data_IF_995865869224
#
_entry.id   IF_995865869224
#
_cell.length_a   1.000
_cell.length_b   1.000
_cell.length_c   1.000
_cell.angle_alpha   90.00
_cell.angle_beta   90.00
_cell.angle_gamma   90.00
#
_symmetry.space_group_name_H-M   'P 1'
#
loop_
_entity.id
_entity.type
_entity.pdbx_description
1 polymer ?
#
# COMPACT_ATOMS: atom_id res chain seq x y z
N UNK A 1 -33.29 -3.43 -8.05
CA UNK A 1 -32.94 -4.65 -7.21
C UNK A 1 -31.75 -3.68 -5.86
N UNK A 2 -32.76 -3.93 -4.94
CA UNK A 2 -32.45 -3.04 -4.14
C UNK A 2 -30.78 -4.01 -2.95
N UNK A 3 -30.17 -3.61 -2.55
CA UNK A 3 -29.20 -3.93 -1.49
C UNK A 3 -29.23 -4.76 -0.20
N UNK A 4 -28.94 -5.71 0.07
CA UNK A 4 -29.08 -6.13 1.49
C UNK A 4 -28.87 -5.32 2.94
N UNK A 5 -30.11 -4.74 3.24
CA UNK A 5 -29.66 -4.24 4.96
C UNK A 5 -29.28 -4.84 6.08
N UNK A 6 -28.08 -5.11 6.34
CA UNK A 6 -27.83 -5.49 7.74
C UNK A 6 -28.30 -5.39 8.63
N UNK A 7 -29.13 -5.94 9.03
CA UNK A 7 -29.89 -5.50 10.31
C UNK A 7 -28.69 -6.03 11.55
N UNK A 8 -28.34 -5.33 12.59
CA UNK A 8 -27.67 -5.95 13.74
C UNK A 8 -29.16 -6.02 14.53
N UNK A 9 -29.47 -7.28 15.08
CA UNK A 9 -30.01 -7.66 16.13
C UNK A 9 -29.35 -7.60 17.56
N UNK A 10 -30.30 -6.23 18.42
CA UNK A 10 -29.83 -6.03 19.56
C UNK A 10 -29.52 -7.07 20.35
N UNK A 11 -29.53 -8.74 20.20
CA UNK A 11 -29.15 -9.40 21.02
C UNK A 11 -27.36 -9.78 21.12
N UNK A 12 -26.50 -8.85 20.02
CA UNK A 12 -25.49 -9.37 20.55
C UNK A 12 -24.37 -8.01 21.62
N UNK A 13 -25.72 -7.22 22.06
CA UNK A 13 -25.25 -6.27 23.16
C UNK A 13 -25.53 -6.61 24.79
N UNK A 14 -25.82 -8.12 25.14
CA UNK A 14 -25.81 -9.27 26.00
C UNK A 14 -25.35 -9.58 26.49
N UNK A 15 -24.08 -10.25 25.83
CA UNK A 15 -23.12 -11.06 26.13
C UNK A 15 -21.75 -10.44 26.25
N UNK A 16 -21.33 -10.33 27.55
CA UNK A 16 -19.76 -9.24 27.97
C UNK A 16 -18.91 -10.16 27.54
N UNK A 17 -18.84 -10.82 26.09
CA UNK A 17 -17.88 -11.23 25.40
C UNK A 17 -17.19 -10.34 24.47
N UNK A 18 -18.39 -9.12 23.97
CA UNK A 18 -17.77 -8.89 22.90
C UNK A 18 -16.90 -7.29 23.34
N UNK A 19 -17.02 -7.15 24.72
CA UNK A 19 -16.10 -6.07 25.17
C UNK A 19 -14.58 -5.98 25.49
N UNK A 20 -14.74 -7.63 25.86
CA UNK A 20 -13.06 -7.69 26.19
C UNK A 20 -12.26 -8.32 24.91
N UNK A 21 -12.68 -8.70 23.69
CA UNK A 21 -12.28 -8.82 22.24
C UNK A 21 -11.76 -7.38 21.92
N UNK A 22 -13.19 -6.32 22.05
CA UNK A 22 -12.65 -5.11 21.93
C UNK A 22 -11.95 -4.29 22.20
N UNK A 23 -11.43 -4.13 23.74
CA UNK A 23 -10.46 -3.99 24.26
C UNK A 23 -9.37 -4.02 24.03
N UNK A 24 -9.40 -5.90 24.14
CA UNK A 24 -7.79 -6.52 23.66
C UNK A 24 -7.80 -5.98 21.96
N UNK A 25 -8.24 -5.90 20.60
CA UNK A 25 -7.81 -5.06 19.68
C UNK A 25 -7.64 -3.42 19.72
N UNK A 26 -8.40 -3.12 20.93
CA UNK A 26 -7.90 -1.69 21.11
C UNK A 26 -6.34 -1.65 21.37
N UNK A 27 -6.47 -2.70 22.28
CA UNK A 27 -4.44 -2.17 22.85
C UNK A 27 -3.71 -2.85 22.42
N UNK A 28 -4.00 -3.45 21.31
CA UNK A 28 -2.61 -3.44 20.03
C UNK A 28 -2.14 -2.66 19.32
N UNK A 29 -2.93 -1.31 18.57
CA UNK A 29 -2.37 -0.57 18.15
C UNK A 29 -1.27 -0.06 19.07
N UNK A 30 -0.15 0.80 18.28
CA UNK A 30 1.01 1.27 19.05
C UNK A 30 0.71 2.94 19.30
N UNK A 31 0.20 3.29 20.46
CA UNK A 31 0.50 4.69 21.07
C UNK A 31 -0.92 5.04 21.56
N UNK A 32 -0.85 5.44 22.33
CA UNK A 32 -1.79 6.08 23.51
C UNK A 32 -2.75 6.56 22.63
N UNK A 33 -4.05 5.57 22.57
CA UNK A 33 -4.77 6.32 21.85
C UNK A 33 -6.42 6.51 22.69
N UNK A 34 -6.23 6.03 23.88
CA UNK A 34 -7.23 6.05 25.00
C UNK A 34 -7.62 7.69 25.19
N UNK A 35 -6.62 8.65 25.07
CA UNK A 35 -6.89 9.91 25.09
C UNK A 35 -7.35 11.00 24.05
N UNK A 36 -7.20 10.17 22.44
CA UNK A 36 -7.79 11.17 21.88
C UNK A 36 -9.53 11.11 21.29
N UNK A 37 -9.75 12.08 20.49
CA UNK A 37 -11.04 12.10 20.50
C UNK A 37 -11.59 10.54 19.07
N UNK A 38 -12.77 10.55 19.45
CA UNK A 38 -13.31 9.20 18.50
C UNK A 38 -12.58 9.22 17.23
N UNK A 39 -12.58 10.40 16.69
CA UNK A 39 -12.64 10.73 15.12
C UNK A 39 -11.20 10.58 14.88
N UNK A 40 -10.52 11.31 15.72
CA UNK A 40 -8.77 11.19 16.00
C UNK A 40 -8.02 9.90 16.13
N UNK A 41 -8.87 9.14 16.54
CA UNK A 41 -8.28 7.42 17.15
C UNK A 41 -8.47 6.49 16.16
N UNK A 42 -9.60 7.08 15.18
CA UNK A 42 -9.96 6.21 14.10
C UNK A 42 -9.09 6.43 13.08
N UNK A 43 -8.72 7.64 12.68
CA UNK A 43 -7.64 7.98 11.64
C UNK A 43 -5.94 7.87 12.01
N UNK A 44 -5.85 7.85 13.28
CA UNK A 44 -4.60 7.36 14.02
C UNK A 44 -4.56 6.20 13.47
N UNK A 45 -5.85 5.37 13.96
CA UNK A 45 -6.17 3.79 13.60
C UNK A 45 -5.82 3.57 12.02
N UNK A 46 -6.67 4.04 11.08
CA UNK A 46 -6.40 3.60 9.87
C UNK A 46 -5.01 4.13 9.19
N UNK A 47 -4.36 5.05 9.55
CA UNK A 47 -2.61 5.46 9.18
C UNK A 47 -2.24 4.22 9.89
N UNK A 48 -2.28 3.60 11.05
CA UNK A 48 -1.02 2.93 11.67
C UNK A 48 -1.66 1.33 11.36
N UNK A 49 -3.15 1.12 11.09
CA UNK A 49 -3.89 0.10 10.70
C UNK A 49 -2.76 -0.63 10.01
N UNK A 50 -2.10 -2.12 10.52
CA UNK A 50 -1.85 -3.38 9.64
C UNK A 50 -3.01 -4.37 9.71
N UNK A 51 -2.88 -4.65 7.90
CA UNK A 51 -3.69 -6.05 8.25
C UNK A 51 -3.23 -7.32 8.77
N UNK A 52 -4.12 -7.78 10.06
CA UNK A 52 -3.72 -8.51 11.25
C UNK A 52 -3.48 -9.68 10.19
N UNK A 53 -3.70 -10.30 9.20
CA UNK A 53 -3.30 -11.19 8.20
C UNK A 53 -1.60 -11.29 8.02
N UNK A 54 -1.11 -9.73 7.71
CA UNK A 54 -0.19 -9.49 7.29
C UNK A 54 1.17 -9.67 8.63
N UNK A 55 0.08 -8.92 9.72
CA UNK A 55 0.72 -8.90 11.35
C UNK A 55 1.41 -10.58 11.93
N UNK A 56 0.05 -11.32 10.93
CA UNK A 56 -0.02 -12.65 11.62
C UNK A 56 1.55 -13.52 10.67
N UNK A 57 1.80 -13.25 9.89
CA UNK A 57 2.63 -13.34 8.92
C UNK A 57 3.87 -13.05 9.32
N UNK A 58 4.03 -12.03 10.18
CA UNK A 58 5.43 -11.55 10.71
C UNK A 58 5.46 -12.17 12.13
N UNK A 59 4.64 -12.39 12.90
CA UNK A 59 4.48 -13.27 14.26
C UNK A 59 4.83 -14.49 14.16
N UNK A 60 4.60 -15.47 13.26
CA UNK A 60 4.98 -16.82 12.88
C UNK A 60 6.45 -16.50 12.48
N UNK A 61 7.13 -15.49 12.10
CA UNK A 61 8.77 -15.83 11.80
C UNK A 61 9.14 -14.94 13.16
N UNK A 62 8.20 -14.54 14.30
CA UNK A 62 8.97 -13.99 15.25
C UNK A 62 9.33 -14.96 16.25
N UNK A 63 7.77 -15.71 16.35
CA UNK A 63 7.67 -17.10 17.09
C UNK A 63 9.26 -18.79 17.06
N UNK A 64 9.87 -18.01 16.01
CA UNK A 64 10.98 -18.96 15.48
C UNK A 64 12.17 -18.43 16.66
N UNK A 65 12.18 -17.35 17.44
CA UNK A 65 12.87 -16.76 17.93
C UNK A 65 13.74 -16.73 19.74
N UNK A 66 12.20 -17.24 20.21
CA UNK A 66 12.19 -17.38 21.46
C UNK A 66 11.30 -18.39 22.50
N UNK A 67 12.02 -19.85 22.05
CA UNK A 67 11.85 -20.60 23.16
C UNK A 67 12.21 -21.99 22.29
N UNK A 68 13.92 -22.56 22.87
CA UNK A 68 14.53 -23.32 22.05
C UNK A 68 13.63 -24.62 22.59
N UNK A 69 12.62 -25.10 21.66
CA UNK A 69 12.39 -26.87 21.64
C UNK A 69 13.09 -27.78 20.86
N UNK A 70 13.65 -29.07 21.13
CA UNK A 70 14.66 -29.03 20.56
C UNK A 70 13.92 -29.61 18.86
N UNK A 71 14.67 -28.87 17.54
CA UNK A 71 13.88 -28.89 15.99
C UNK A 71 14.33 -30.31 15.77
N UNK A 72 13.33 -31.17 15.06
CA UNK A 72 13.17 -32.77 14.96
C UNK A 72 14.12 -32.74 13.60
N UNK A 73 14.59 -33.73 13.54
CA UNK A 73 16.23 -33.55 12.75
C UNK A 73 15.57 -33.71 10.74
N UNK A 74 14.88 -33.66 10.53
CA UNK A 74 13.78 -33.40 9.38
C UNK A 74 13.82 -31.99 8.82
N UNK A 75 14.13 -30.72 9.48
CA UNK A 75 14.12 -29.48 9.04
C UNK A 75 15.43 -28.99 8.19
N UNK A 76 15.77 -29.87 7.94
CA UNK A 76 17.62 -29.31 7.90
C UNK A 76 17.43 -28.45 6.23
N UNK A 77 16.35 -28.32 5.33
CA UNK A 77 15.87 -28.37 4.02
C UNK A 77 15.32 -26.91 3.99
N UNK A 78 15.21 -26.45 5.19
CA UNK A 78 14.24 -25.12 5.11
C UNK A 78 15.35 -23.89 5.80
N UNK A 79 16.18 -24.09 5.67
CA UNK A 79 17.58 -22.88 6.14
C UNK A 79 18.28 -22.19 4.90
N UNK A 80 17.56 -21.59 4.14
CA UNK A 80 17.59 -20.39 3.58
C UNK A 80 18.18 -18.98 4.23
N UNK A 81 19.50 -18.55 3.96
CA UNK A 81 19.88 -17.37 4.63
C UNK A 81 19.18 -16.08 4.38
N UNK A 82 18.66 -15.72 5.77
CA UNK A 82 17.65 -14.39 5.88
C UNK A 82 18.64 -13.75 6.37
N UNK A 83 19.69 -12.80 6.17
CA UNK A 83 20.14 -12.02 7.46
C UNK A 83 19.62 -10.89 8.00
N UNK A 84 19.45 -10.86 9.27
CA UNK A 84 18.63 -10.24 10.70
C UNK A 84 18.66 -9.14 10.44
N UNK A 85 18.02 -8.35 10.30
CA UNK A 85 18.39 -6.87 10.82
C UNK A 85 16.58 -7.22 11.31
N UNK A 86 16.31 -6.96 12.61
CA UNK A 86 15.43 -6.85 13.72
C UNK A 86 15.40 -4.82 13.66
N UNK A 87 14.26 -4.79 12.35
CA UNK A 87 13.69 -3.37 13.06
C UNK A 87 12.17 -3.35 13.73
N UNK A 88 12.52 -2.80 14.64
CA UNK A 88 10.31 -2.91 15.24
C UNK A 88 9.85 -1.56 14.63
N UNK A 89 10.78 -0.89 13.94
CA UNK A 89 10.13 0.20 13.16
C UNK A 89 9.81 0.33 11.98
N UNK A 90 9.78 -0.69 10.98
CA UNK A 90 9.40 -1.05 9.91
C UNK A 90 8.51 -0.36 9.03
N UNK A 91 7.32 1.00 9.74
CA UNK A 91 6.41 1.54 8.80
C UNK A 91 6.10 2.46 9.58
N UNK A 92 6.41 2.70 10.65
CA UNK A 92 6.27 4.39 10.91
C UNK A 92 7.06 5.52 10.18
N UNK A 93 6.90 5.88 9.38
CA UNK A 93 7.28 6.89 8.31
C UNK A 93 8.22 8.80 9.55
N UNK A 94 9.44 8.36 10.23
CA UNK A 94 9.27 9.62 11.06
C UNK A 94 9.01 10.97 10.21
N UNK A 95 8.07 12.01 11.04
CA UNK A 95 7.56 13.40 10.47
C UNK A 95 8.76 14.28 10.08
N UNK A 96 10.10 14.19 10.40
CA UNK A 96 11.48 14.48 9.99
C UNK A 96 11.93 13.97 8.58
N UNK A 97 11.51 12.90 7.73
CA UNK A 97 11.34 12.54 6.63
C UNK A 97 10.69 13.44 5.57
N UNK A 98 9.59 13.98 6.11
CA UNK A 98 8.96 14.91 5.62
C UNK A 98 9.39 16.28 5.32
N UNK A 99 10.55 16.65 6.21
CA UNK A 99 10.80 17.81 6.01
C UNK A 99 12.40 18.28 5.22
N UNK A 100 12.17 17.60 3.77
CA UNK A 100 13.09 17.76 2.83
C UNK A 100 12.99 19.26 2.15
N UNK A 101 14.00 19.61 2.03
CA UNK A 101 14.32 21.42 1.76
C UNK A 101 13.91 20.84 -0.56
N UNK A 102 12.99 21.69 -0.69
CA UNK A 102 12.69 21.72 -2.06
C UNK A 102 13.77 21.91 -2.90
N UNK A 103 14.92 22.95 -2.87
CA UNK A 103 16.09 23.03 -3.62
C UNK A 103 17.18 22.38 -3.38
N UNK A 104 17.32 21.47 -2.47
CA UNK A 104 18.17 19.85 -2.88
C UNK A 104 17.33 18.88 -3.05
N UNK A 105 16.34 18.15 -2.34
CA UNK A 105 15.50 17.14 -2.26
C UNK A 105 16.42 16.19 -1.26
N UNK A 106 16.40 14.88 -1.42
CA UNK A 106 17.05 13.94 -1.04
C UNK A 106 18.54 13.49 -1.78
N UNK A 107 19.33 13.16 -0.86
CA UNK A 107 20.73 12.40 -1.49
C UNK A 107 20.46 11.09 -2.02
N UNK A 108 21.07 10.62 -2.98
CA UNK A 108 21.05 9.25 -3.26
C UNK A 108 21.58 8.15 -1.69
N UNK A 109 22.65 8.45 -1.04
CA UNK A 109 22.53 7.99 0.31
C UNK A 109 21.16 7.52 1.18
N UNK A 110 20.35 8.93 1.24
CA UNK A 110 19.58 8.81 2.10
C UNK A 110 18.01 8.14 1.46
N UNK A 111 18.15 8.54 0.02
CA UNK A 111 16.97 7.39 -0.72
C UNK A 111 17.09 5.99 -0.68
N UNK A 112 18.90 5.42 -0.25
CA UNK A 112 19.30 4.17 -0.38
C UNK A 112 18.79 3.66 1.08
N UNK A 113 19.23 4.43 2.07
CA UNK A 113 18.35 4.34 3.23
C UNK A 113 17.37 4.09 3.36
N UNK A 114 16.29 4.78 3.07
CA UNK A 114 14.79 4.93 3.45
C UNK A 114 14.35 3.71 2.16
N UNK A 115 15.12 3.04 1.13
CA UNK A 115 14.24 1.95 0.40
C UNK A 115 14.67 0.72 1.40
N UNK A 116 15.61 0.81 1.90
CA UNK A 116 16.05 -0.25 3.24
C UNK A 116 15.14 -0.74 3.90
N UNK A 117 14.23 0.02 4.66
CA UNK A 117 13.18 0.41 5.54
C UNK A 117 12.08 0.51 5.23
N UNK A 118 11.90 1.29 3.92
CA UNK A 118 9.86 1.04 3.61
C UNK A 118 9.70 0.10 2.05
N UNK A 119 11.19 -0.19 1.69
CA UNK A 119 10.91 -0.89 0.66
C UNK A 119 10.88 0.08 -0.34
N UNK A 120 9.82 -0.88 -2.15
CA UNK A 120 9.97 0.16 -3.31
C UNK A 120 8.35 0.23 -2.90
N UNK A 121 8.00 1.59 -3.39
CA UNK A 121 6.44 1.88 -3.49
C UNK A 121 5.72 1.21 -4.54
N UNK A 122 4.91 -0.16 -4.11
CA UNK A 122 4.40 -1.29 -5.40
C UNK A 122 3.78 -1.96 -3.89
N UNK A 123 2.34 -1.87 -4.60
CA UNK A 123 1.03 -2.93 -4.20
C UNK A 123 1.86 -4.27 -3.92
N UNK A 124 2.38 -5.10 -2.90
CA UNK A 124 2.35 -6.03 -2.57
C UNK A 124 1.75 -6.78 -3.28
N UNK A 125 1.99 -8.15 -4.26
CA UNK A 125 1.25 -8.81 -5.07
C UNK A 125 2.11 -10.12 -4.91
N UNK A 126 0.89 -11.02 -4.46
CA UNK A 126 1.63 -12.02 -3.59
C UNK A 126 2.50 -13.38 -4.89
N UNK A 127 3.26 -13.46 -3.94
CA UNK A 127 4.17 -14.40 -4.67
C UNK A 127 3.92 -16.46 -4.79
N UNK A 128 3.68 -16.23 -5.70
CA UNK A 128 3.07 -17.49 -6.53
C UNK A 128 4.34 -18.71 -5.91
N UNK A 129 4.42 -19.93 -5.57
CA UNK A 129 5.23 -20.37 -6.05
C UNK A 129 5.25 -21.34 -6.87
N UNK A 130 6.28 -20.90 -8.02
CA UNK A 130 6.67 -21.86 -9.28
C UNK A 130 6.15 -23.66 -8.97
N UNK A 131 6.76 -23.97 -8.09
CA UNK A 131 5.91 -25.40 -7.76
C UNK A 131 4.39 -25.70 -7.81
N UNK A 132 3.90 -24.99 -6.95
CA UNK A 132 2.53 -25.34 -6.77
C UNK A 132 1.86 -24.60 -8.05
N UNK A 133 2.17 -24.02 -8.94
CA UNK A 133 1.83 -23.69 -10.21
C UNK A 133 1.93 -24.52 -11.06
N UNK A 134 2.99 -24.84 -11.30
CA UNK A 134 3.54 -26.64 -12.13
C UNK A 134 2.67 -27.94 -11.44
N UNK A 135 1.98 -27.41 -10.28
CA UNK A 135 1.18 -28.70 -10.11
C UNK A 135 -0.30 -28.74 -10.26
N UNK A 136 -0.69 -27.18 -10.09
CA UNK A 136 -1.85 -26.67 -10.76
C UNK A 136 -2.34 -27.22 -11.94
N UNK A 137 -1.01 -27.64 -13.08
CA UNK A 137 -1.50 -28.30 -14.51
C UNK A 137 -2.21 -29.66 -14.32
N UNK A 138 -1.83 -30.25 -13.41
CA UNK A 138 -2.43 -31.32 -13.13
C UNK A 138 -4.16 -31.28 -12.62
N UNK A 139 -4.14 -30.34 -12.19
CA UNK A 139 -6.07 -29.92 -11.73
C UNK A 139 -7.13 -29.89 -12.89
N UNK A 140 -8.06 -30.27 -13.04
CA UNK A 140 -9.04 -29.94 -13.83
C UNK A 140 -9.42 -31.39 -14.20
N UNK A 141 -11.11 -30.98 -14.87
CA UNK A 141 -12.07 -31.67 -14.63
C UNK A 141 -11.42 -33.43 -15.96
N UNK A 142 -10.70 -32.75 -16.66
CA UNK A 142 -10.53 -33.59 -17.83
C UNK A 142 -9.38 -34.57 -16.84
N UNK A 143 -8.02 -33.78 -16.60
CA UNK A 143 -7.47 -34.55 -15.94
C UNK A 143 -7.06 -35.30 -14.87
N UNK A 144 -8.38 -35.01 -13.93
CA UNK A 144 -8.61 -36.23 -13.08
C UNK A 144 -9.20 -37.70 -13.89
N UNK A 145 -10.04 -37.57 -14.53
CA UNK A 145 -10.24 -38.60 -15.42
C UNK A 145 -9.10 -39.49 -15.85
N UNK A 146 -8.16 -38.78 -16.73
CA UNK A 146 -6.52 -39.22 -16.75
C UNK A 146 -5.67 -39.92 -15.55
N UNK A 147 -5.94 -38.77 -14.40
CA UNK A 147 -5.65 -39.69 -12.89
C UNK A 147 -6.02 -40.96 -12.97
N UNK A 148 -6.82 -40.78 -12.51
CA UNK A 148 -8.00 -42.44 -12.52
C UNK A 148 -7.34 -43.15 -13.71
N UNK A 149 -7.24 -43.14 -14.59
CA UNK A 149 -7.02 -43.79 -15.57
C UNK A 149 -6.02 -44.74 -15.41
N UNK A 150 -4.73 -43.34 -14.87
CA UNK A 150 -3.23 -43.83 -14.77
C UNK A 150 -3.53 -44.92 -13.51
N UNK A 151 -4.43 -44.43 -12.37
CA UNK A 151 -4.34 -45.80 -11.61
C UNK A 151 -4.66 -47.14 -11.49
N UNK A 152 -5.97 -46.83 -12.78
CA UNK A 152 -6.94 -48.14 -13.12
C UNK A 152 -5.68 -49.29 -13.94
N UNK A 153 -4.40 -48.45 -14.53
CA UNK A 153 -3.79 -48.83 -15.55
C UNK A 153 -2.62 -49.42 -14.81
N UNK A 154 -2.06 -48.52 -13.56
CA UNK A 154 -1.25 -49.55 -12.63
C UNK A 154 -1.56 -50.46 -12.14
N UNK A 155 -2.86 -50.85 -10.87
CA UNK A 155 -3.79 -51.72 -10.91
C UNK A 155 -4.16 -53.01 -11.68
N UNK A 156 -3.91 -52.75 -12.72
CA UNK A 156 -3.85 -53.73 -13.82
C UNK A 156 -2.60 -54.39 -14.47
N UNK A 157 -1.44 -53.78 -14.03
CA UNK A 157 0.04 -53.77 -14.19
C UNK A 157 0.45 -53.85 -15.74
N UNK A 158 -0.31 -52.72 -16.24
CA UNK A 158 0.03 -52.36 -17.68
C UNK A 158 0.78 -51.37 -17.43
N UNK A 159 2.52 -51.36 -17.54
CA UNK A 159 3.34 -50.73 -17.36
C UNK A 159 3.12 -50.13 -19.14
N UNK A 160 3.09 -50.29 -20.13
CA UNK A 160 2.85 -49.79 -21.07
C UNK A 160 1.98 -48.82 -21.29
N UNK A 161 0.98 -48.68 -21.06
CA UNK A 161 -0.45 -47.98 -20.97
C UNK A 161 -0.05 -46.34 -19.71
N UNK A 162 0.37 -47.40 -18.60
CA UNK A 162 0.44 -46.74 -17.49
C UNK A 162 1.98 -45.36 -18.05
N UNK A 163 2.93 -46.26 -18.52
CA UNK A 163 4.16 -45.01 -19.08
C UNK A 163 3.57 -44.30 -20.08
N UNK A 164 2.50 -44.62 -21.23
CA UNK A 164 1.82 -43.49 -21.91
C UNK A 164 1.36 -42.70 -21.37
N UNK A 165 0.25 -42.83 -20.58
CA UNK A 165 -0.39 -41.65 -19.97
C UNK A 165 0.32 -40.58 -19.49
N UNK A 166 0.91 -41.40 -18.63
CA UNK A 166 2.11 -40.04 -18.13
C UNK A 166 2.93 -39.62 -18.77
N UNK A 167 3.23 -39.85 -19.65
CA UNK A 167 3.91 -38.59 -20.60
C UNK A 167 2.77 -38.04 -21.06
N UNK A 168 1.99 -38.43 -21.31
CA UNK A 168 1.13 -37.41 -22.01
C UNK A 168 0.84 -36.14 -20.83
N UNK A 169 0.63 -36.60 -19.77
CA UNK A 169 0.27 -35.92 -18.82
C UNK A 169 1.10 -34.57 -18.85
N UNK A 170 2.76 -35.69 -18.51
CA UNK A 170 3.82 -34.33 -18.11
C UNK A 170 4.03 -33.53 -19.10
N UNK A 171 3.71 -34.22 -20.93
CA UNK A 171 3.69 -32.86 -21.95
C UNK A 171 2.82 -32.04 -21.89
N UNK A 172 1.39 -32.35 -21.68
CA UNK A 172 0.39 -31.67 -21.12
C UNK A 172 1.15 -30.28 -20.34
N UNK A 173 1.56 -30.82 -18.96
CA UNK A 173 2.00 -30.07 -17.82
C UNK A 173 2.86 -29.31 -18.61
N UNK A 174 4.05 -29.88 -18.92
CA UNK A 174 5.41 -28.87 -19.80
C UNK A 174 4.67 -27.95 -20.45
N UNK A 175 3.82 -28.17 -21.88
CA UNK A 175 3.29 -27.27 -22.86
C UNK A 175 2.84 -26.25 -21.95
N UNK A 176 1.69 -26.54 -20.99
CA UNK A 176 1.19 -25.48 -20.24
C UNK A 176 2.50 -24.41 -19.41
N UNK A 177 2.72 -24.67 -18.52
CA UNK A 177 3.59 -24.25 -18.05
C UNK A 177 4.81 -23.24 -18.97
N UNK A 178 5.20 -23.71 -20.13
CA UNK A 178 5.95 -23.07 -20.63
C UNK A 178 4.95 -22.04 -21.80
N UNK A 179 3.76 -22.05 -21.91
CA UNK A 179 2.52 -20.74 -22.07
C UNK A 179 2.78 -19.66 -21.05
N UNK A 180 1.98 -20.76 -19.82
CA UNK A 180 1.85 -19.91 -19.23
C UNK A 180 2.96 -18.22 -18.70
N UNK A 181 4.40 -19.09 -18.79
CA UNK A 181 5.85 -18.14 -18.61
C UNK A 181 5.68 -17.09 -19.60
N UNK A 182 5.29 -17.96 -20.84
CA UNK A 182 5.68 -17.19 -22.36
C UNK A 182 4.55 -16.14 -22.03
N UNK A 183 3.57 -16.08 -21.81
CA UNK A 183 2.27 -14.79 -21.28
C UNK A 183 2.87 -14.24 -19.85
N UNK A 184 3.49 -14.66 -19.54
CA UNK A 184 3.38 -13.94 -17.71
C UNK A 184 5.12 -12.69 -18.26
N UNK A 185 5.53 -13.34 -19.21
CA UNK A 185 6.84 -12.64 -19.37
C UNK A 185 6.35 -11.42 -20.46
N UNK A 186 5.56 -11.41 -21.34
CA UNK A 186 5.22 -10.59 -22.23
C UNK A 186 4.13 -9.62 -21.20
N UNK A 187 3.42 -10.10 -20.64
CA UNK A 187 2.60 -9.11 -19.63
C UNK A 187 3.77 -8.43 -18.51
N UNK A 188 4.72 -8.59 -18.07
CA UNK A 188 5.85 -8.00 -17.66
C UNK A 188 6.39 -7.16 -18.15
N UNK A 189 6.88 -7.16 -19.59
CA UNK A 189 7.68 -6.10 -19.97
C UNK A 189 6.59 -5.27 -20.65
N UNK A 190 5.01 -5.69 -20.63
CA UNK A 190 4.40 -4.16 -20.92
C UNK A 190 3.93 -3.65 -19.96
N UNK A 191 3.87 -4.59 -18.69
CA UNK A 191 3.95 -3.51 -17.61
C UNK A 191 4.78 -2.64 -17.09
N UNK A 192 6.46 -3.16 -17.23
CA UNK A 192 7.26 -2.15 -17.19
C UNK A 192 7.20 -0.92 -18.47
N UNK A 193 7.09 -0.86 -19.55
CA UNK A 193 6.58 -0.01 -20.39
C UNK A 193 6.02 1.04 -20.09
N UNK A 194 4.47 0.79 -19.14
CA UNK A 194 3.34 1.81 -18.80
C UNK A 194 3.85 1.89 -17.44
N UNK A 195 5.13 1.67 -16.97
CA UNK A 195 5.14 1.99 -15.39
C UNK A 195 5.01 3.49 -15.24
N UNK A 196 3.94 3.55 -14.34
CA UNK A 196 3.75 5.15 -13.83
C UNK A 196 5.46 5.92 -14.07
N UNK A 197 5.61 7.30 -14.00
CA UNK A 197 6.95 8.13 -13.86
C UNK A 197 6.39 9.07 -12.84
N UNK A 198 7.09 9.79 -12.32
CA UNK A 198 7.35 10.87 -11.59
C UNK A 198 8.53 11.51 -11.63
N UNK A 199 8.36 12.85 -11.15
CA UNK A 199 9.46 13.84 -11.29
C UNK A 199 9.98 13.89 -10.01
N UNK A 200 10.93 13.80 -10.11
CA UNK A 200 11.20 14.37 -8.29
C UNK A 200 12.35 15.47 -8.47
N UNK A 201 12.81 16.16 -7.08
CA UNK A 201 13.97 16.63 -6.88
C UNK A 201 15.03 15.60 -6.07
N UNK A 202 16.41 15.61 -6.55
CA UNK A 202 16.94 14.86 -6.05
C UNK A 202 18.23 15.19 -6.15
N UNK A 203 18.95 15.19 -5.27
CA UNK A 203 20.51 16.23 -5.63
C UNK A 203 20.79 17.61 -6.09
N UNK A 204 19.54 18.40 -5.95
CA UNK A 204 19.48 19.73 -6.62
C UNK A 204 19.02 20.03 -7.74
N UNK A 205 18.88 18.49 -8.52
CA UNK A 205 18.23 18.59 -9.91
C UNK A 205 16.51 17.62 -9.82
N UNK A 206 15.95 18.32 -11.00
CA UNK A 206 14.89 17.09 -11.02
C UNK A 206 15.31 16.16 -12.04
N UNK A 207 14.48 14.69 -11.75
CA UNK A 207 14.94 13.76 -12.11
C UNK A 207 13.41 13.14 -12.64
N UNK A 208 13.44 12.47 -13.91
CA UNK A 208 12.22 11.73 -14.22
C UNK A 208 12.85 9.98 -13.70
N UNK A 209 11.86 9.46 -12.68
CA UNK A 209 12.11 8.57 -11.97
C UNK A 209 10.80 7.54 -12.23
N UNK A 210 10.72 6.32 -12.03
CA UNK A 210 9.45 5.76 -11.72
C UNK A 210 9.27 5.70 -10.67
N UNK A 211 7.57 5.88 -10.68
CA UNK A 211 7.32 5.50 -9.11
C UNK A 211 7.01 4.80 -8.36
N UNK A 212 7.55 3.54 -8.93
CA UNK A 212 8.28 2.66 -8.43
C UNK A 212 9.20 3.05 -6.90
N UNK A 213 10.29 4.02 -7.47
CA UNK A 213 11.07 3.84 -6.95
C UNK A 213 11.04 4.92 -5.79
N UNK A 214 10.06 5.98 -5.83
CA UNK A 214 9.73 6.99 -4.71
C UNK A 214 10.09 6.39 -3.15
N UNK A 215 10.58 7.42 -2.49
CA UNK A 215 10.75 7.06 -0.86
C UNK A 215 9.63 8.25 -0.67
N UNK A 216 9.31 7.94 0.95
CA UNK A 216 8.53 8.90 1.58
C UNK A 216 9.88 9.95 1.84
N UNK A 217 8.74 11.15 1.77
CA UNK A 217 10.04 12.52 1.80
C UNK A 217 10.64 13.16 0.59
N UNK A 218 10.50 12.17 -0.43
CA UNK A 218 10.79 12.61 -1.86
C UNK A 218 9.54 13.94 -2.06
N UNK A 219 10.70 15.20 -2.69
CA UNK A 219 9.75 15.67 -3.04
C UNK A 219 9.60 15.78 -4.92
N UNK A 220 8.26 15.47 -4.95
CA UNK A 220 7.79 15.24 -5.90
C UNK A 220 7.14 16.78 -6.63
N UNK A 221 6.81 16.93 -7.89
CA UNK A 221 6.66 17.83 -8.57
C UNK A 221 5.12 17.46 -9.38
N UNK A 222 4.04 17.78 -9.11
CA UNK A 222 2.64 17.53 -9.92
C UNK A 222 2.45 18.67 -11.25
N UNK A 223 2.10 18.19 -11.93
CA UNK A 223 2.08 18.96 -13.67
C UNK A 223 0.42 18.37 -14.10
N UNK A 224 -0.15 19.58 -14.36
CA UNK A 224 -1.57 19.17 -15.24
C UNK A 224 -1.38 18.29 -16.45
N UNK A 225 -2.09 17.27 -16.14
CA UNK A 225 -2.45 15.97 -16.94
C UNK A 225 -1.64 14.67 -16.49
N UNK A 226 -0.66 14.99 -15.33
CA UNK A 226 0.29 14.22 -14.78
C UNK A 226 -1.00 13.55 -13.72
N UNK A 227 -0.82 12.08 -13.33
CA UNK A 227 -1.16 11.26 -12.24
C UNK A 227 -0.33 11.50 -11.25
N UNK A 228 -1.10 11.70 -9.67
CA UNK A 228 -0.40 11.56 -8.71
C UNK A 228 0.12 9.92 -8.06
N UNK A 229 1.62 9.94 -8.07
CA UNK A 229 2.27 8.69 -7.94
C UNK A 229 2.26 7.93 -6.56
N UNK A 230 1.79 8.90 -5.76
CA UNK A 230 1.75 8.37 -4.05
C UNK A 230 1.06 9.47 -3.61
N UNK A 231 0.73 9.20 -2.47
CA UNK A 231 -0.09 10.16 -1.47
C UNK A 231 0.88 11.22 -0.85
N UNK A 232 0.46 12.29 -1.01
CA UNK A 232 1.36 13.69 -0.83
C UNK A 232 0.57 14.92 -0.29
N UNK A 233 1.75 15.48 0.76
CA UNK A 233 1.35 16.78 1.13
C UNK A 233 2.17 18.24 -0.04
N UNK A 234 0.78 19.00 -0.59
CA UNK A 234 1.10 20.26 -1.30
C UNK A 234 1.79 21.24 -0.37
N UNK A 235 3.04 21.59 -0.99
CA UNK A 235 3.87 22.37 -0.30
C UNK A 235 3.49 24.08 -0.70
N UNK A 236 3.58 24.40 -2.53
CA UNK A 236 3.53 25.61 -3.18
C UNK A 236 3.66 25.37 -4.10
N UNK A 237 3.19 26.28 -4.66
CA UNK A 237 3.48 26.48 -6.31
C UNK A 237 4.86 26.19 -6.89
N UNK A 238 4.60 26.24 -8.02
CA UNK A 238 6.24 25.47 -8.93
C UNK A 238 6.60 26.63 -8.70
N UNK A 239 5.95 27.88 -9.48
CA UNK A 239 6.09 29.58 -10.24
C UNK A 239 6.78 30.39 -8.69
N UNK A 240 5.86 30.11 -8.13
CA UNK A 240 6.40 30.84 -6.28
C UNK A 240 7.10 29.74 -5.43
N UNK A 241 8.41 29.69 -5.87
CA UNK A 241 9.17 28.72 -4.89
C UNK A 241 9.76 29.36 -3.52
N UNK A 242 9.37 30.81 -3.67
CA UNK A 242 9.91 31.48 -2.29
C UNK A 242 8.49 31.18 -1.21
N UNK A 243 7.81 30.72 -1.28
CA UNK A 243 6.14 30.45 -0.62
C UNK A 243 6.74 29.23 -0.17
N UNK A 244 7.80 28.35 0.23
CA UNK A 244 8.11 27.17 1.13
C UNK A 244 8.50 27.74 2.44
N UNK A 245 9.40 28.88 2.40
CA UNK A 245 9.35 29.32 3.61
C UNK A 245 7.74 29.68 4.63
N UNK A 246 7.12 30.44 3.70
CA UNK A 246 5.78 30.26 4.59
C UNK A 246 4.98 28.61 4.65
N UNK A 247 5.23 27.88 3.65
CA UNK A 247 4.59 26.61 4.06
C UNK A 247 5.29 25.93 5.56
N UNK A 248 6.90 26.34 5.75
CA UNK A 248 7.49 25.95 6.93
C UNK A 248 6.28 26.41 8.24
N UNK A 249 6.88 28.20 7.99
CA UNK A 249 5.98 28.46 9.03
C UNK A 249 4.77 28.16 9.53
N UNK A 250 3.60 27.97 8.30
CA UNK A 250 2.62 27.13 8.30
C UNK A 250 2.12 26.18 9.39
N UNK A 251 3.36 25.27 8.72
CA UNK A 251 3.63 23.44 9.41
C UNK A 251 4.41 23.99 10.86
N UNK A 252 5.08 24.87 11.10
CA UNK A 252 5.11 24.87 12.52
C UNK A 252 4.44 25.12 13.87
N UNK A 253 3.49 26.43 13.17
CA UNK A 253 2.57 26.71 13.70
C UNK A 253 1.27 25.84 13.84
N UNK A 254 1.61 24.92 13.51
CA UNK A 254 0.63 23.74 13.25
C UNK A 254 -0.89 23.90 12.54
N UNK A 255 -0.67 24.97 11.88
CA UNK A 255 -1.96 25.58 11.03
C UNK A 255 -2.22 24.80 10.17
N UNK A 256 -1.34 23.73 9.32
CA UNK A 256 -1.86 22.92 8.24
C UNK A 256 -2.70 21.69 8.92
N UNK A 257 -3.52 21.32 9.57
CA UNK A 257 -4.05 20.67 10.39
C UNK A 257 -5.24 21.08 10.46
N UNK A 258 -6.88 21.17 9.64
CA UNK A 258 -7.70 21.69 9.69
C UNK A 258 -8.02 21.26 11.05
N UNK A 259 -7.52 20.85 12.16
CA UNK A 259 -8.61 20.59 13.20
C UNK A 259 -8.09 21.67 14.68
N UNK A 260 -6.71 22.11 14.31
CA UNK A 260 -5.99 23.03 15.62
C UNK A 260 -6.53 24.76 15.13
N UNK A 261 -7.59 25.24 14.46
CA UNK A 261 -7.93 26.73 14.29
C UNK A 261 -8.93 26.76 15.34
N UNK A 262 -9.12 26.74 16.68
CA UNK A 262 -9.94 27.35 17.25
C UNK A 262 -10.76 28.82 17.98
N UNK A 263 -9.85 29.70 16.42
CA UNK A 263 -9.90 30.69 16.31
C UNK A 263 -11.15 31.59 15.20
N UNK A 264 -11.02 30.67 14.35
CA UNK A 264 -12.10 30.97 13.28
C UNK A 264 -13.44 30.72 12.97
N UNK A 265 -13.46 29.77 14.56
CA UNK A 265 -15.43 29.88 14.76
C UNK A 265 -15.97 31.15 15.77
N UNK A 266 -15.81 32.01 16.00
CA UNK A 266 -16.47 32.64 16.22
C UNK A 266 -17.61 33.63 15.51
N UNK A 267 -19.23 32.99 15.24
CA UNK A 267 -20.09 33.66 14.86
C UNK A 267 -20.46 34.55 13.62
N UNK A 268 -20.98 33.71 12.76
CA UNK A 268 -21.81 34.36 12.09
C UNK A 268 -22.79 33.52 11.36
N UNK A 269 -23.69 33.29 12.72
CA UNK A 269 -25.48 33.45 12.38
C UNK A 269 -25.57 34.48 11.16
N UNK A 270 -26.19 33.28 10.23
CA UNK A 270 -26.09 34.02 8.77
C UNK A 270 -26.70 32.33 7.23
N UNK A 271 -27.82 32.04 6.78
CA UNK A 271 -28.12 31.21 6.09
C UNK A 271 -26.78 30.67 5.05
N UNK A 272 -26.99 29.37 4.64
CA UNK A 272 -25.67 28.71 3.76
C UNK A 272 -24.75 27.91 4.06
N UNK A 273 -24.96 26.93 5.14
CA UNK A 273 -23.68 25.94 5.10
C UNK A 273 -23.64 24.79 4.11
N UNK A 274 -22.54 25.77 3.16
CA UNK A 274 -20.99 25.22 3.28
C UNK A 274 -20.05 25.04 4.22
N UNK A 275 -20.05 23.92 5.12
CA UNK A 275 -18.59 23.53 5.91
C UNK A 275 -17.29 23.75 4.93
N UNK A 276 -17.12 25.09 4.43
CA UNK A 276 -15.35 25.22 3.61
C UNK A 276 -14.51 25.14 5.46
N UNK A 277 -13.65 24.19 4.97
CA UNK A 277 -12.29 24.18 5.65
C UNK A 277 -11.92 25.45 5.02
N UNK A 278 -11.20 26.07 5.90
CA UNK A 278 -10.58 27.70 6.02
C UNK A 278 -9.39 27.79 5.23
N UNK A 279 -9.41 27.29 3.75
CA UNK A 279 -8.11 27.28 2.90
C UNK A 279 -7.42 28.76 3.04
N UNK A 280 -6.48 28.83 3.80
CA UNK A 280 -5.40 29.69 3.29
C UNK A 280 -4.84 29.75 1.90
N UNK A 281 -5.15 30.91 1.55
CA UNK A 281 -4.44 31.18 0.23
C UNK A 281 -5.10 30.89 -1.08
N UNK A 282 -4.58 30.91 -2.30
CA UNK A 282 -4.67 30.36 -3.69
C UNK A 282 -4.83 29.12 -3.65
N UNK A 283 -5.90 28.81 -5.36
CA UNK A 283 -5.82 27.30 -4.67
C UNK A 283 -4.34 26.68 -6.00
N UNK A 284 -3.42 26.07 -5.60
CA UNK A 284 -2.54 25.75 -5.98
C UNK A 284 -2.61 24.78 -7.27
N UNK A 285 -3.35 23.39 -7.22
CA UNK A 285 -3.81 23.07 -8.14
C UNK A 285 -5.02 22.45 -7.93
N UNK A 286 -5.52 22.00 -9.05
CA UNK A 286 -6.93 21.40 -9.21
C UNK A 286 -7.01 19.92 -9.41
N UNK A 287 -7.85 18.90 -8.50
CA UNK A 287 -7.79 17.72 -8.29
C UNK A 287 -8.53 16.69 -8.85
N UNK A 288 -8.64 15.68 -9.59
CA UNK A 288 -10.17 14.81 -10.09
C UNK A 288 -9.95 13.47 -9.47
N UNK A 289 -10.67 13.45 -8.30
CA UNK A 289 -10.74 12.35 -7.47
C UNK A 289 -12.32 11.67 -7.71
N UNK A 290 -13.10 11.89 -9.07
CA UNK A 290 -13.52 10.87 -9.43
C UNK A 290 -13.29 9.36 -9.22
N UNK A 291 -12.41 8.99 -8.97
CA UNK A 291 -11.76 7.39 -8.75
C UNK A 291 -11.84 6.68 -7.57
N UNK A 292 -12.02 7.65 -6.30
CA UNK A 292 -12.23 7.85 -5.29
C UNK A 292 -13.05 7.89 -4.55
N UNK A 293 -14.16 9.22 -4.65
CA UNK A 293 -15.00 9.80 -4.37
C UNK A 293 -16.28 9.44 -5.04
N UNK A 294 -15.93 9.28 -6.72
CA UNK A 294 -17.35 8.94 -7.28
C UNK A 294 -17.79 10.53 -7.65
N UNK A 295 -16.94 11.53 -7.24
CA UNK A 295 -17.51 12.95 -7.88
C UNK A 295 -16.78 13.58 -9.06
N UNK A 296 -17.38 13.97 -10.23
CA UNK A 296 -16.99 14.18 -11.26
C UNK A 296 -15.94 16.02 -11.50
N UNK A 297 -16.52 16.39 -10.05
CA UNK A 297 -16.15 17.92 -10.35
C UNK A 297 -14.42 18.07 -10.10
N UNK A 298 -13.85 18.63 -10.62
CA UNK A 298 -12.27 18.80 -10.39
C UNK A 298 -12.34 19.71 -8.72
N UNK A 299 -11.47 18.87 -7.66
CA UNK A 299 -11.47 19.66 -6.29
C UNK A 299 -10.02 20.66 -6.43
N UNK A 300 -10.04 22.16 -6.07
CA UNK A 300 -9.08 23.05 -5.86
C UNK A 300 -8.11 22.62 -4.35
N UNK A 301 -7.26 22.62 -4.41
CA UNK A 301 -6.32 22.08 -3.41
C UNK A 301 -5.29 23.58 -3.29
N UNK A 302 -5.24 23.45 -1.85
CA UNK A 302 -4.03 24.56 -1.43
C UNK A 302 -3.20 24.21 -0.24
N UNK A 303 -1.97 24.87 -0.23
CA UNK A 303 -1.24 24.78 0.66
C UNK A 303 -1.00 23.67 1.92
N UNK A 304 -0.42 23.03 1.50
CA UNK A 304 -0.42 21.88 2.63
C UNK A 304 -2.15 20.95 2.61
N UNK A 305 -2.96 20.93 1.78
CA UNK A 305 -3.64 20.00 1.41
C UNK A 305 -2.88 18.29 1.04
N UNK A 306 -3.62 17.44 1.29
CA UNK A 306 -3.24 16.21 0.83
C UNK A 306 -3.74 15.91 -0.33
N UNK A 307 -3.23 15.32 -1.10
CA UNK A 307 -3.61 14.85 -2.70
C UNK A 307 -3.28 13.26 -2.26
N UNK A 308 -3.79 12.34 -2.99
CA UNK A 308 -3.74 10.76 -2.82
C UNK A 308 -3.17 10.03 -4.17
N UNK A 309 -2.31 9.12 -4.45
CA UNK A 309 -2.54 8.06 -5.04
C UNK A 309 -3.42 8.18 -6.07
N UNK A 310 -3.08 8.38 -7.40
CA UNK A 310 -4.24 7.85 -8.73
C UNK A 310 -4.99 8.81 -8.74
N UNK A 311 -4.99 10.50 -7.76
CA UNK A 311 -5.38 11.15 -8.60
C UNK A 311 -5.36 12.42 -9.69
N UNK A 312 -6.06 12.46 -10.35
CA UNK A 312 -5.09 13.07 -11.58
C UNK A 312 -5.47 14.77 -11.35
N UNK A 313 -4.28 15.81 -11.86
CA UNK A 313 -4.30 16.60 -11.50
C UNK A 313 -4.64 17.02 -13.10
N UNK A 314 -5.73 18.15 -13.16
CA UNK A 314 -6.36 18.79 -14.32
C UNK A 314 -5.79 20.36 -14.51
N UNK A 315 -4.76 21.06 -13.81
CA UNK A 315 -4.77 22.49 -13.71
C UNK A 315 -3.58 22.55 -12.48
N UNK A 316 -2.86 23.26 -12.80
CA UNK A 316 -1.78 24.11 -11.61
C UNK A 316 -1.00 22.85 -11.85
N UNK A 317 0.49 23.05 -11.12
CA UNK A 317 2.24 22.81 -10.87
C UNK A 317 2.30 23.19 -9.65
N UNK A 318 2.72 22.12 -8.96
CA UNK A 318 3.01 22.17 -7.12
C UNK A 318 4.22 21.25 -7.16
N UNK A 319 5.21 21.62 -6.22
CA UNK A 319 5.47 20.74 -5.18
C UNK A 319 5.28 20.42 -4.31
N UNK A 320 5.38 18.61 -3.98
CA UNK A 320 4.72 18.03 -2.97
C UNK A 320 5.51 16.92 -2.52
N UNK A 321 5.45 16.63 -1.20
CA UNK A 321 6.23 15.86 -0.24
C UNK A 321 5.62 14.62 0.01
#
# INVERSE_FOLDING_TARGET
MAAPRVSFTDKDLENGEGAAERSRKWSQAPGNIEDLDEYTALQKYISTYRDPRAADAAENQVKDTDEKKPKAAWQFWKSGNSDQASDKDAGVVPEEWLEADIKQGLTTAQVEERRRRCGFNEISTEKENLFIKFLMFFTGPILYVMEVAVLLAAGLRDWIDFGVIIAILLLNAAVGWYQEKQAADVVASLKGDIAMKAIVIRQGQEQDIKARELVPGDIVIIEEGQTVPADARLICDYDTPEEFERYKELREQHALNPEEDPAGSEEKEGEDFEEGVAHQGHSIIATDQSAITGESLAVDKFMGDTVYYTTGCKRGKAYAV
#
